data_IF_297556243122
#
_entry.id   IF_297556243122
#
_cell.length_a   1.000
_cell.length_b   1.000
_cell.length_c   1.000
_cell.angle_alpha   90.00
_cell.angle_beta   90.00
_cell.angle_gamma   90.00
#
_symmetry.space_group_name_H-M   'P 1'
#
loop_
_entity.id
_entity.type
_entity.pdbx_description
1 polymer ?
#
# COMPACT_ATOMS: atom_id res chain seq x y z
N UNK A 1 12.61 14.88 10.61
CA UNK A 1 12.52 13.45 11.08
C UNK A 1 11.53 12.49 10.52
N UNK A 2 12.09 11.54 10.29
CA UNK A 2 11.05 10.56 9.08
C UNK A 2 10.06 10.20 10.11
N UNK A 3 10.24 9.88 11.53
CA UNK A 3 8.84 9.93 12.77
C UNK A 3 7.98 10.91 12.25
N UNK A 4 8.51 12.12 12.51
CA UNK A 4 7.84 12.99 12.53
C UNK A 4 6.51 13.14 11.08
N UNK A 5 7.27 12.99 9.77
CA UNK A 5 7.35 12.83 8.50
C UNK A 5 6.04 11.63 8.00
N UNK A 6 6.08 10.49 9.04
CA UNK A 6 4.93 9.42 9.12
C UNK A 6 4.25 9.57 9.57
N UNK A 7 4.04 10.63 10.65
CA UNK A 7 2.90 10.91 11.84
C UNK A 7 2.37 12.06 10.74
N UNK A 8 2.58 12.60 10.27
CA UNK A 8 1.90 13.62 9.36
C UNK A 8 1.55 13.23 8.24
N UNK A 9 1.88 12.16 7.25
CA UNK A 9 1.04 11.18 6.39
C UNK A 9 0.00 10.61 7.02
N UNK A 10 -0.10 9.77 7.99
CA UNK A 10 -1.39 9.26 8.18
C UNK A 10 -1.77 10.21 9.17
N UNK A 11 -2.22 11.62 9.76
CA UNK A 11 -2.63 12.34 10.36
C UNK A 11 -3.45 13.76 9.31
N UNK A 12 -2.37 14.30 8.22
CA UNK A 12 -2.54 15.13 7.75
C UNK A 12 -3.02 15.14 6.40
N UNK A 13 -2.17 14.18 5.68
CA UNK A 13 -2.57 13.39 4.40
C UNK A 13 -4.35 12.93 4.37
N UNK A 14 -5.41 13.68 3.92
CA UNK A 14 -6.87 12.65 4.08
C UNK A 14 -6.84 12.24 2.38
N UNK A 15 -5.72 12.20 1.77
CA UNK A 15 -6.50 11.90 0.16
C UNK A 15 -4.81 11.81 -0.77
N UNK A 16 -4.23 10.96 -1.30
CA UNK A 16 -3.22 10.57 -1.79
C UNK A 16 -3.92 9.83 -3.53
N UNK A 17 -2.86 10.18 -3.84
CA UNK A 17 -2.82 9.72 -5.36
C UNK A 17 -1.11 9.74 -6.08
N UNK A 18 -0.80 8.77 -6.35
CA UNK A 18 0.92 8.60 -6.99
C UNK A 18 0.46 7.57 -8.15
N UNK A 19 2.01 7.93 -9.12
CA UNK A 19 2.16 6.63 -9.38
C UNK A 19 2.69 5.26 -9.00
N UNK A 20 3.31 4.37 -9.59
CA UNK A 20 4.51 3.33 -8.18
C UNK A 20 5.10 2.62 -9.30
N UNK A 21 5.96 2.20 -9.04
CA UNK A 21 6.80 1.13 -9.05
C UNK A 21 7.20 -0.01 -8.37
N UNK A 22 6.90 -0.77 -8.41
CA UNK A 22 7.05 -2.08 -7.43
C UNK A 22 8.18 -3.23 -7.86
N UNK A 23 8.74 -3.38 -7.07
CA UNK A 23 10.05 -4.68 -7.27
C UNK A 23 9.89 -5.60 -5.89
N UNK A 24 9.65 -6.94 -6.26
CA UNK A 24 10.06 -8.05 -5.25
C UNK A 24 11.05 -8.47 -5.49
N UNK A 25 12.04 -8.74 -4.59
CA UNK A 25 13.24 -9.22 -4.22
C UNK A 25 13.50 -10.40 -3.59
N UNK A 26 13.81 -11.52 -3.78
CA UNK A 26 14.27 -12.93 -3.01
C UNK A 26 15.00 -12.68 -1.99
N UNK A 27 15.19 -13.33 -0.97
CA UNK A 27 17.05 -13.29 0.16
C UNK A 27 17.60 -12.79 -0.88
N UNK A 28 18.30 -13.39 -2.16
CA UNK A 28 19.51 -13.13 -2.46
C UNK A 28 19.73 -11.64 -3.16
N UNK A 29 18.25 -10.78 -3.08
CA UNK A 29 18.49 -9.53 -3.34
C UNK A 29 17.86 -9.87 -4.88
N UNK A 30 17.35 -10.62 -5.35
CA UNK A 30 17.32 -10.69 -7.15
C UNK A 30 16.15 -10.22 -7.40
N UNK A 31 15.73 -9.80 -8.26
CA UNK A 31 14.70 -9.80 -8.99
C UNK A 31 13.72 -10.38 -9.34
N UNK A 32 12.70 -10.66 -8.60
CA UNK A 32 12.06 -11.67 -9.22
C UNK A 32 10.41 -11.17 -9.90
N UNK A 33 10.59 -10.18 -9.56
CA UNK A 33 8.93 -9.47 -10.20
C UNK A 33 9.08 -8.23 -10.54
N UNK A 34 8.44 -7.31 -11.34
CA UNK A 34 8.69 -5.81 -11.52
C UNK A 34 7.17 -5.75 -11.89
N UNK A 35 6.55 -4.61 -11.43
CA UNK A 35 5.33 -4.04 -11.55
C UNK A 35 4.99 -2.30 -11.67
N UNK A 36 4.13 -1.77 -12.19
CA UNK A 36 4.01 -0.48 -12.35
C UNK A 36 2.15 -0.53 -12.15
N UNK A 37 1.58 0.78 -12.09
CA UNK A 37 0.27 1.36 -11.86
C UNK A 37 0.45 2.62 -11.09
N UNK A 38 -0.81 2.80 -10.79
CA UNK A 38 -1.25 3.69 -9.67
C UNK A 38 -1.83 3.36 -8.94
N UNK A 39 -1.85 4.77 -7.59
CA UNK A 39 -2.29 3.94 -6.61
C UNK A 39 -3.24 5.53 -6.13
N UNK A 40 -4.83 5.40 -5.18
CA UNK A 40 -5.48 6.54 -4.53
C UNK A 40 -5.88 6.13 -3.80
N UNK A 41 -5.71 6.91 -2.98
CA UNK A 41 -6.38 6.82 -1.17
C UNK A 41 -7.14 8.30 -0.86
N UNK A 42 -8.42 7.92 -0.12
CA UNK A 42 -9.00 8.56 0.36
C UNK A 42 -9.56 7.45 2.16
N UNK A 43 -8.91 8.42 3.13
CA UNK A 43 -9.50 8.15 4.40
C UNK A 43 -10.13 8.50 5.11
N UNK A 44 -11.18 7.36 5.77
CA UNK A 44 -10.34 6.30 6.45
C UNK A 44 -10.90 4.96 5.06
N UNK A 45 -9.77 3.68 5.12
CA UNK A 45 -10.30 2.59 4.43
C UNK A 45 -10.62 2.64 2.74
N UNK A 46 -10.48 3.51 2.48
CA UNK A 46 -11.10 3.97 0.91
C UNK A 46 -9.68 3.51 0.09
N UNK A 47 -9.48 3.02 -0.74
CA UNK A 47 -8.16 3.22 -1.88
C UNK A 47 -8.56 2.19 -3.07
N UNK A 48 -7.73 2.73 -4.05
CA UNK A 48 -7.77 1.99 -5.41
C UNK A 48 -6.17 1.91 -5.48
N UNK A 49 -5.60 0.61 -6.35
CA UNK A 49 -4.33 0.22 -6.60
C UNK A 49 -4.39 -1.00 -8.22
N UNK A 50 -4.36 0.25 -8.52
CA UNK A 50 -4.26 -0.35 -10.16
C UNK A 50 -2.76 -0.87 -10.98
N UNK A 51 -2.46 -2.32 -10.89
CA UNK A 51 -1.27 -2.80 -12.02
C UNK A 51 -2.01 -2.05 -13.03
N UNK A 52 -0.86 -1.69 -13.83
CA UNK A 52 -0.85 -1.53 -15.54
C UNK A 52 0.23 -2.68 -16.46
N UNK A 53 1.20 -2.76 -15.49
CA UNK A 53 1.94 -3.89 -16.06
C UNK A 53 3.01 -4.72 -15.16
N UNK A 54 3.45 -5.82 -15.48
CA UNK A 54 3.09 -6.36 -16.79
C UNK A 54 1.47 -6.86 -17.02
N UNK A 55 0.97 -6.69 -16.13
CA UNK A 55 -0.31 -7.38 -16.30
C UNK A 55 -1.86 -6.43 -15.56
N UNK A 56 -2.48 -6.57 -15.81
CA UNK A 56 -3.31 -5.45 -15.31
C UNK A 56 -4.42 -6.15 -14.16
N UNK A 57 -4.47 -5.43 -12.89
CA UNK A 57 -4.93 -5.95 -11.65
C UNK A 57 -5.61 -4.57 -11.01
N UNK A 58 -6.53 -4.84 -10.54
CA UNK A 58 -7.25 -3.75 -9.53
C UNK A 58 -7.27 -4.43 -8.37
N UNK A 59 -7.42 -3.42 -7.72
CA UNK A 59 -7.64 -3.63 -5.65
C UNK A 59 -8.21 -2.69 -5.48
N UNK A 60 -9.75 -2.58 -4.99
CA UNK A 60 -10.30 -1.47 -4.08
C UNK A 60 -10.90 -1.74 -2.82
N UNK A 61 -10.99 -0.66 -2.29
CA UNK A 61 -11.25 -0.89 -1.20
C UNK A 61 -12.39 0.05 -0.66
N UNK A 62 -13.86 -0.26 -0.94
CA UNK A 62 -14.88 1.02 -0.79
C UNK A 62 -15.08 1.08 0.80
N UNK A 63 -14.45 0.86 1.83
CA UNK A 63 -14.41 1.45 3.21
C UNK A 63 -15.03 -0.15 4.35
N UNK A 64 -15.82 -0.76 3.45
CA UNK A 64 -16.64 -1.90 3.82
C UNK A 64 -16.08 -3.44 3.25
N UNK A 65 -15.15 -3.47 1.92
CA UNK A 65 -15.01 -4.74 1.41
C UNK A 65 -14.13 -4.13 0.61
N UNK A 66 -13.23 -5.34 0.27
CA UNK A 66 -11.93 -5.24 -0.49
C UNK A 66 -12.32 -6.44 -1.78
N UNK A 67 -12.09 -5.76 -2.65
CA UNK A 67 -12.47 -6.51 -4.57
C UNK A 67 -11.31 -6.49 -5.00
N UNK A 68 -10.30 -7.50 -5.26
CA UNK A 68 -9.63 -8.16 -6.49
C UNK A 68 -9.84 -8.37 -7.85
N UNK A 69 -9.72 -7.81 -8.51
CA UNK A 69 -10.33 -7.72 -10.07
C UNK A 69 -9.21 -8.26 -11.02
N UNK A 70 -8.93 -9.07 -11.66
CA UNK A 70 -8.29 -9.51 -12.91
C UNK A 70 -8.95 -10.04 -13.80
N UNK A 71 -9.10 -8.83 -15.35
CA UNK A 71 -9.32 -8.76 -16.15
C UNK A 71 -8.85 -9.81 -17.38
N UNK A 72 -7.75 -10.07 -17.18
CA UNK A 72 -7.64 -11.36 -17.83
C UNK A 72 -7.90 -12.90 -17.61
N UNK A 73 -7.94 -13.12 -17.10
CA UNK A 73 -8.68 -14.33 -15.96
C UNK A 73 -10.76 -13.92 -15.71
N UNK A 74 -11.11 -12.66 -16.25
CA UNK A 74 -12.72 -12.46 -15.57
C UNK A 74 -12.72 -13.18 -14.13
N UNK A 75 -12.62 -12.66 -13.47
CA UNK A 75 -12.32 -13.36 -11.79
C UNK A 75 -12.28 -12.19 -11.13
N UNK A 76 -12.79 -12.08 -10.46
CA UNK A 76 -12.54 -11.02 -9.22
C UNK A 76 -12.97 -11.75 -7.31
N UNK A 77 -11.98 -11.26 -7.18
CA UNK A 77 -12.73 -12.12 -5.47
C UNK A 77 -13.41 -10.67 -4.49
N UNK A 78 -13.84 -10.76 -3.58
CA UNK A 78 -14.21 -9.92 -2.56
C UNK A 78 -14.21 -10.59 -1.33
N UNK A 79 -13.97 -9.78 -0.30
CA UNK A 79 -13.53 -9.83 1.18
C UNK A 79 -14.26 -8.49 1.97
N UNK A 80 -14.52 -8.95 3.46
CA UNK A 80 -14.70 -7.79 4.45
C UNK A 80 -13.01 -7.06 4.28
N UNK A 81 -13.58 -6.22 4.71
CA UNK A 81 -11.77 -5.25 5.09
C UNK A 81 -11.59 -5.23 6.24
N UNK A 82 -11.32 -6.46 6.84
CA UNK A 82 -11.12 -6.35 8.37
C UNK A 82 -9.58 -6.21 8.66
N UNK A 83 -9.43 -5.15 9.56
CA UNK A 83 -8.00 -5.14 10.49
C UNK A 83 -6.55 -5.74 10.04
N UNK A 84 -6.16 -6.00 8.52
CA UNK A 84 -5.04 -6.33 8.36
C UNK A 84 -4.06 -5.32 7.83
N UNK A 85 -3.66 -4.27 8.85
CA UNK A 85 -2.67 -3.13 8.54
C UNK A 85 -1.78 -3.19 7.98
N UNK A 86 -1.09 -4.61 7.98
CA UNK A 86 0.07 -4.87 7.07
C UNK A 86 0.02 -6.10 5.84
N UNK A 87 -1.06 -6.36 5.59
CA UNK A 87 -1.12 -7.51 4.73
C UNK A 87 -0.39 -7.07 3.14
N UNK A 88 -0.84 -6.04 2.56
CA UNK A 88 -0.56 -5.07 1.38
C UNK A 88 -0.19 -4.09 1.94
N UNK A 89 1.19 -3.25 1.03
CA UNK A 89 1.21 -2.06 0.93
C UNK A 89 0.50 -0.76 0.93
N UNK A 90 -0.99 -1.45 0.01
CA UNK A 90 -2.06 -0.17 -0.09
C UNK A 90 -2.87 -0.45 0.87
N UNK A 91 -2.84 -1.22 1.67
CA UNK A 91 -3.72 -1.16 3.24
C UNK A 91 -2.96 -0.52 4.38
N UNK A 92 -1.36 -0.77 4.05
CA UNK A 92 -1.19 -0.03 5.09
C UNK A 92 -1.10 1.30 4.93
N UNK A 93 -0.85 1.99 3.84
CA UNK A 93 -0.69 3.33 3.57
C UNK A 93 -1.87 4.09 3.94
N UNK A 94 -2.89 3.06 3.18
CA UNK A 94 -4.50 3.78 3.68
C UNK A 94 -5.20 3.49 4.89
N UNK A 95 -4.15 2.64 5.56
CA UNK A 95 -5.23 2.62 7.62
C UNK A 95 -4.94 3.95 7.65
N UNK A 96 -6.13 3.59 8.87
CA UNK A 96 -6.23 4.75 9.97
C UNK A 96 -6.24 4.58 11.36
N UNK A 97 -6.12 5.58 12.07
CA UNK A 97 -5.59 5.34 13.44
C UNK A 97 -4.94 5.23 14.02
N UNK A 98 -4.37 4.96 15.21
CA UNK A 98 -2.79 5.11 16.12
C UNK A 98 -2.00 3.76 15.38
N UNK A 99 -0.73 4.53 14.36
CA UNK A 99 0.10 3.53 14.06
C UNK A 99 0.73 3.16 15.40
N UNK A 100 0.76 3.80 16.66
CA UNK A 100 1.65 3.11 17.48
C UNK A 100 0.73 1.86 18.70
N UNK A 101 -0.92 1.34 18.24
CA UNK A 101 -1.01 0.35 18.39
C UNK A 101 -0.86 -0.45 17.74
N UNK A 102 0.04 -0.60 16.70
CA UNK A 102 0.27 -1.84 15.67
C UNK A 102 1.77 -2.03 15.62
N UNK A 103 2.34 -1.33 15.71
CA UNK A 103 3.71 -0.86 14.87
C UNK A 103 4.73 -0.05 16.59
N UNK A 104 5.49 -0.63 16.30
CA UNK A 104 6.63 0.31 17.49
C UNK A 104 7.34 0.90 15.72
N UNK A 105 7.85 2.23 16.33
CA UNK A 105 7.98 3.23 15.08
C UNK A 105 9.16 3.34 15.53
N UNK A 106 10.38 3.29 14.56
CA UNK A 106 11.56 3.58 15.19
C UNK A 106 12.47 5.17 14.37
N UNK A 107 13.03 5.46 14.32
CA UNK A 107 13.93 6.44 13.15
C UNK A 107 14.83 5.59 12.82
N UNK A 108 15.41 5.46 11.63
CA UNK A 108 16.46 4.65 11.15
C UNK A 108 17.45 5.96 10.77
N UNK A 109 17.34 7.18 10.72
CA UNK A 109 18.06 8.11 10.37
C UNK A 109 18.10 8.18 8.81
N UNK A 110 19.20 8.86 8.09
CA UNK A 110 19.24 9.61 6.66
C UNK A 110 20.35 8.73 6.10
N UNK A 111 20.01 8.00 4.47
CA UNK A 111 20.44 7.63 3.84
C UNK A 111 20.46 8.16 2.55
N UNK A 112 21.18 9.15 1.94
CA UNK A 112 21.15 9.34 0.99
C UNK A 112 20.29 11.23 0.89
N UNK A 113 19.10 10.82 0.10
CA UNK A 113 18.21 11.63 0.30
C UNK A 113 17.43 11.14 1.04
N UNK A 114 17.05 10.21 1.63
CA UNK A 114 16.00 9.36 1.90
C UNK A 114 15.97 9.73 3.28
N UNK A 115 14.91 10.00 4.18
CA UNK A 115 14.88 9.79 5.55
C UNK A 115 14.34 8.55 6.13
N UNK A 116 14.60 7.32 6.78
CA UNK A 116 13.72 6.38 6.82
C UNK A 116 13.53 6.09 8.40
N UNK A 117 12.23 5.62 8.21
CA UNK A 117 11.18 5.35 9.55
C UNK A 117 10.98 3.75 9.38
N UNK A 118 11.17 2.99 10.57
CA UNK A 118 10.86 1.64 10.61
C UNK A 118 9.36 1.50 11.76
N UNK A 119 8.78 0.84 11.12
CA UNK A 119 7.32 -0.26 11.70
C UNK A 119 7.51 -1.42 12.06
N UNK A 120 7.81 -1.61 13.18
CA UNK A 120 7.98 -3.15 13.34
C UNK A 120 6.07 -3.66 14.01
N UNK A 121 5.72 -4.85 13.11
CA UNK A 121 4.68 -4.92 13.28
C UNK A 121 4.35 -5.50 14.98
N UNK A 122 3.66 -5.08 15.89
CA UNK A 122 3.33 -5.60 17.36
C UNK A 122 2.95 -7.44 17.41
N UNK A 123 2.01 -7.56 16.13
CA UNK A 123 1.89 -9.37 15.79
C UNK A 123 2.13 -9.76 14.72
N UNK A 124 2.82 -11.31 15.18
CA UNK A 124 3.50 -11.65 14.29
C UNK A 124 2.22 -12.44 13.14
N UNK A 125 1.38 -12.17 13.53
CA UNK A 125 0.14 -12.93 12.86
C UNK A 125 -0.20 -12.56 10.90
N UNK A 126 0.59 -11.57 10.83
CA UNK A 126 0.55 -10.81 9.26
C UNK A 126 1.48 -10.87 8.55
N UNK A 127 1.39 -11.01 7.00
CA UNK A 127 2.16 -11.08 6.24
C UNK A 127 3.82 -10.65 6.78
N UNK A 128 3.75 -9.63 6.57
CA UNK A 128 5.00 -8.58 7.21
C UNK A 128 6.13 -8.18 8.34
N UNK A 129 6.96 -8.85 8.41
CA UNK A 129 7.66 -9.04 9.39
C UNK A 129 8.51 -7.29 9.88
N UNK A 130 8.98 -6.91 9.14
CA UNK A 130 9.82 -5.57 8.72
C UNK A 130 9.08 -4.38 7.77
N UNK A 131 8.79 -3.55 8.19
CA UNK A 131 8.12 -2.13 7.02
C UNK A 131 9.15 -1.49 7.29
N UNK A 132 10.08 -0.27 6.25
CA UNK A 132 9.99 0.58 6.19
C UNK A 132 10.05 1.84 5.22
N UNK A 133 9.84 2.93 5.40
CA UNK A 133 8.84 4.03 4.86
C UNK A 133 10.59 4.75 4.62
N UNK A 134 10.43 5.64 3.79
CA UNK A 134 11.26 6.36 3.02
C UNK A 134 10.39 7.85 2.81
N UNK A 135 11.45 9.04 3.29
CA UNK A 135 10.99 10.35 2.78
C UNK A 135 11.69 11.13 2.17
N UNK A 136 11.20 11.89 1.39
CA UNK A 136 12.08 12.70 1.10
C UNK A 136 11.39 14.03 1.03
N UNK A 137 12.78 14.98 1.64
CA UNK A 137 11.90 16.55 1.93
C UNK A 137 10.59 16.28 2.64
N UNK A 138 10.24 15.41 3.43
CA UNK A 138 9.32 15.12 4.36
C UNK A 138 7.97 14.62 3.44
N UNK A 139 8.21 13.77 2.38
CA UNK A 139 7.38 13.68 1.27
C UNK A 139 7.38 12.32 1.44
N UNK A 140 6.43 10.92 1.53
CA UNK A 140 6.38 10.38 0.88
C UNK A 140 7.23 9.34 -0.50
N UNK A 141 8.32 8.74 -0.54
CA UNK A 141 9.02 8.10 -1.33
C UNK A 141 8.70 7.12 -1.60
N UNK A 142 9.61 6.44 -0.63
CA UNK A 142 9.36 4.55 -0.81
C UNK A 142 9.12 3.81 0.19
N UNK A 143 8.51 2.76 -0.14
CA UNK A 143 8.10 1.63 0.87
C UNK A 143 9.10 0.31 0.70
N UNK A 144 9.03 -0.59 1.95
CA UNK A 144 9.85 -1.69 1.84
C UNK A 144 8.94 -2.45 2.94
N UNK A 145 8.86 -3.62 2.64
CA UNK A 145 7.92 -4.62 3.16
C UNK A 145 8.65 -6.16 2.73
N UNK A 146 9.22 -6.52 4.55
CA UNK A 146 9.95 -7.74 4.07
C UNK A 146 8.49 -8.79 4.63
N UNK A 147 8.63 -9.66 4.28
CA UNK A 147 7.93 -11.23 4.69
C UNK A 147 8.60 -11.84 5.60
N UNK A 148 7.89 -12.77 6.46
CA UNK A 148 8.55 -14.19 6.67
C UNK A 148 9.90 -14.91 5.82
N UNK A 149 9.49 -14.65 4.85
CA UNK A 149 10.20 -15.83 3.84
C UNK A 149 11.34 -15.06 3.28
N UNK A 150 11.94 -13.54 3.87
CA UNK A 150 13.08 -13.07 3.21
C UNK A 150 12.02 -12.49 1.65
N UNK A 151 11.42 -12.47 1.43
CA UNK A 151 11.03 -11.84 0.03
C UNK A 151 10.72 -10.45 0.54
N UNK A 152 11.45 -9.74 -0.46
CA UNK A 152 11.31 -7.89 0.22
C UNK A 152 10.49 -7.21 -0.73
N UNK A 153 9.29 -6.54 -0.86
CA UNK A 153 8.37 -5.67 -1.56
C UNK A 153 8.96 -4.42 -1.48
N UNK A 154 9.54 -3.78 -3.06
CA UNK A 154 9.88 -2.43 -2.75
C UNK A 154 9.06 -1.26 -3.74
N UNK A 155 7.95 -0.23 -3.10
CA UNK A 155 7.24 0.36 -3.72
C UNK A 155 8.04 1.56 -3.70
N UNK A 156 8.46 2.42 -5.05
CA UNK A 156 8.75 4.06 -5.31
C UNK A 156 7.60 4.58 -5.76
N UNK A 157 7.18 5.87 -5.10
CA UNK A 157 6.25 6.44 -5.35
C UNK A 157 6.54 7.81 -6.24
N UNK A 158 5.48 7.85 -7.05
CA UNK A 158 6.36 9.04 -8.19
C UNK A 158 5.01 9.84 -8.82
N UNK A 159 5.52 11.40 -8.65
CA UNK A 159 4.41 12.07 -8.58
C UNK A 159 3.00 12.25 -8.02
N UNK A 160 3.56 12.22 -6.65
CA UNK A 160 2.65 12.15 -5.51
C UNK A 160 1.34 13.22 -5.39
N UNK A 161 -0.03 13.62 -5.43
CA UNK A 161 -0.36 14.47 -4.50
C UNK A 161 -1.09 14.76 -3.80
N UNK A 162 -0.34 15.26 -2.92
CA UNK A 162 -1.39 15.18 -1.37
C UNK A 162 -3.21 15.81 -1.17
N UNK A 163 -3.78 15.51 -0.63
CA UNK A 163 -5.39 16.40 -0.42
C UNK A 163 -5.84 16.83 -1.50
N UNK A 164 -5.69 16.26 -3.13
CA UNK A 164 -6.38 16.44 -3.80
C UNK A 164 -7.31 16.16 -3.76
N UNK A 165 -8.94 16.74 -4.86
CA UNK A 165 -10.08 16.17 -4.55
C UNK A 165 -9.58 14.37 -5.53
N UNK A 166 -10.45 13.70 -5.20
CA UNK A 166 -10.40 12.20 -5.74
C UNK A 166 -12.02 11.98 -5.86
N UNK A 167 -12.53 11.66 -7.60
CA UNK A 167 -13.58 11.39 -7.62
C UNK A 167 -13.74 9.95 -7.24
N UNK A 168 -15.15 10.10 -6.08
CA UNK A 168 -15.83 9.00 -5.22
C UNK A 168 -15.87 7.43 -6.25
N UNK A 169 -15.62 7.65 -7.42
CA UNK A 169 -16.44 6.43 -8.46
C UNK A 169 -15.18 6.27 -8.45
N UNK A 170 -13.77 6.07 -7.86
CA UNK A 170 -12.57 5.74 -8.10
C UNK A 170 -12.36 4.24 -6.78
N UNK A 171 -13.09 4.80 -5.94
CA UNK A 171 -13.13 3.96 -4.56
C UNK A 171 -14.69 2.64 -4.42
N UNK A 172 -15.65 2.56 -5.63
CA UNK A 172 -16.40 1.69 -6.01
C UNK A 172 -16.05 0.82 -7.04
N UNK A 173 -16.47 -0.91 -6.73
CA UNK A 173 -16.46 -1.67 -8.10
C UNK A 173 -17.37 -2.16 -8.07
N UNK A 174 -17.77 -2.36 -9.30
CA UNK A 174 -19.02 -3.74 -9.59
C UNK A 174 -19.26 -4.63 -10.79
N UNK A 175 -18.66 -5.45 -10.46
CA UNK A 175 -18.23 -6.64 -11.53
C UNK A 175 -18.52 -6.17 -12.75
N UNK A 176 -17.95 -6.15 -13.51
CA UNK A 176 -18.59 -6.09 -15.25
C UNK A 176 -18.94 -7.45 -15.27
N UNK A 177 -20.29 -7.60 -16.47
CA UNK A 177 -20.48 -9.10 -17.26
C UNK A 177 -19.23 -9.76 -17.39
N UNK A 178 -20.01 -10.74 -17.21
CA UNK A 178 -19.25 -11.94 -17.70
C UNK A 178 -18.63 -12.33 -16.38
N UNK A 179 -17.86 -11.56 -15.44
CA UNK A 179 -16.72 -11.63 -14.42
C UNK A 179 -17.46 -13.13 -13.42
N UNK A 180 -16.75 -13.82 -12.90
CA UNK A 180 -16.84 -14.88 -12.09
C UNK A 180 -16.27 -14.11 -10.58
N UNK A 181 -17.09 -14.13 -9.68
CA UNK A 181 -17.18 -13.50 -8.74
C UNK A 181 -17.47 -14.07 -7.18
N UNK A 182 -16.20 -14.65 -6.77
CA UNK A 182 -15.66 -15.62 -5.38
C UNK A 182 -15.63 -14.72 -4.22
N UNK A 183 -15.89 -15.75 -2.98
CA UNK A 183 -15.86 -14.85 -1.72
C UNK A 183 -17.52 -14.40 -1.55
N UNK A 184 -17.29 -13.45 -0.41
CA UNK A 184 -18.62 -12.92 0.59
C UNK A 184 -19.05 -11.80 -0.75
#
# INVERSE_FOLDING_TARGET
DPTASLRRFFSEVHSYQARFNQVVLDEGLNIVQESSGTLWISRPNRFRWDYDLPFKQQIVADGSRIWVYDPELKQATVRPLSGGLGDTPAMLLAGHGKLDDNFKIKSLGTQGKLAWAQLAPKRKDGGFEDIRIGFEQGRLRMLEMVDGFGQTTRVTLLAPKENAKIDATKFSFTPPKGVDVVGE
#
